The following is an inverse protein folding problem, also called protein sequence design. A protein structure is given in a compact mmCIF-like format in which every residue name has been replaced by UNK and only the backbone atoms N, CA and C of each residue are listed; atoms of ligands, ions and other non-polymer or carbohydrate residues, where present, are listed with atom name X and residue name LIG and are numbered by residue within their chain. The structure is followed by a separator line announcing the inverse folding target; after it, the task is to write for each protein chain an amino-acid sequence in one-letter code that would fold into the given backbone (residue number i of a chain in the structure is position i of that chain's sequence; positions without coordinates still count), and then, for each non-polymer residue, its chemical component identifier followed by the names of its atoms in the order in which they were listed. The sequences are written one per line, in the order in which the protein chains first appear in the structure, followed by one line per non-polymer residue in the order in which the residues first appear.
data_IF_405470982325
#
_entry.id   IF_405470982325
#
_cell.length_a   1.000
_cell.length_b   1.000
_cell.length_c   1.000
_cell.angle_alpha   90.00
_cell.angle_beta   90.00
_cell.angle_gamma   90.00
#
_symmetry.space_group_name_H-M   'P 1'
#
loop_
_entity.id
_entity.type
_entity.pdbx_description
1 polymer ?
#
# COMPACT_ATOMS: atom_id res chain seq x y z
N UNK A 1 -13.82 2.86 6.25
CA UNK A 1 -13.11 4.08 6.56
C UNK A 1 -12.74 3.37 8.35
N UNK A 2 -12.94 2.37 9.01
CA UNK A 2 -12.79 2.64 10.84
C UNK A 2 -11.41 2.48 10.75
N UNK A 3 -10.34 1.68 10.30
CA UNK A 3 -9.14 2.01 10.51
C UNK A 3 -7.88 3.49 10.08
N UNK A 4 -8.90 4.24 9.33
CA UNK A 4 -8.39 5.36 8.14
C UNK A 4 -7.58 5.82 9.58
N UNK A 5 -5.87 6.51 9.42
CA UNK A 5 -5.31 7.64 10.37
C UNK A 5 -5.42 8.94 9.57
N UNK A 6 -5.41 9.45 10.16
CA UNK A 6 -5.64 11.00 9.63
C UNK A 6 -4.68 11.82 10.66
N UNK A 7 -3.64 12.83 9.67
CA UNK A 7 -2.75 13.26 10.25
C UNK A 7 -2.64 14.82 9.76
N UNK A 8 -2.31 15.85 10.45
CA UNK A 8 -1.83 17.00 9.95
C UNK A 8 -0.83 17.52 10.00
N UNK A 9 -0.07 16.99 10.42
CA UNK A 9 1.11 17.37 10.56
C UNK A 9 2.51 15.95 10.01
N UNK A 10 3.40 16.07 8.87
CA UNK A 10 4.33 15.15 8.14
C UNK A 10 4.81 14.46 9.36
N UNK A 11 5.47 15.08 10.43
CA UNK A 11 6.19 14.09 11.21
C UNK A 11 4.71 13.26 12.69
N UNK A 12 3.99 13.61 12.39
CA UNK A 12 3.05 12.30 12.96
C UNK A 12 2.42 11.28 12.33
N UNK A 13 2.73 11.74 10.86
CA UNK A 13 2.44 10.57 9.47
C UNK A 13 3.67 9.45 9.39
N UNK A 14 4.90 9.98 9.54
CA UNK A 14 6.10 9.54 9.23
C UNK A 14 6.55 8.99 10.61
N UNK A 15 5.91 9.16 11.35
CA UNK A 15 6.25 8.43 13.06
C UNK A 15 5.31 7.47 12.83
N UNK A 16 3.90 7.51 12.50
CA UNK A 16 3.01 6.82 11.91
C UNK A 16 3.50 5.42 11.49
N UNK A 17 3.87 5.53 10.15
CA UNK A 17 4.54 4.87 8.99
C UNK A 17 5.64 4.06 9.75
N UNK A 18 6.52 4.37 10.12
CA UNK A 18 7.91 4.26 10.93
C UNK A 18 7.74 3.02 11.95
N UNK A 19 6.59 3.11 12.87
CA UNK A 19 6.56 2.99 14.28
C UNK A 19 5.63 1.22 13.81
N UNK A 20 4.70 1.38 12.78
CA UNK A 20 3.96 0.05 12.49
C UNK A 20 4.44 -0.80 11.20
N UNK A 21 5.75 -1.22 11.45
CA UNK A 21 6.33 -2.40 10.56
C UNK A 21 6.01 -3.48 9.76
N UNK A 22 4.95 -3.98 10.89
CA UNK A 22 4.10 -5.00 10.74
C UNK A 22 2.55 -4.70 9.99
N UNK A 23 2.27 -3.80 9.47
CA UNK A 23 1.27 -3.47 8.70
C UNK A 23 0.97 -3.54 6.73
N UNK A 24 0.44 -3.06 6.07
CA UNK A 24 0.66 -2.66 4.86
C UNK A 24 -0.10 -1.35 4.79
N UNK A 25 0.71 -0.45 4.27
CA UNK A 25 0.06 1.35 4.25
C UNK A 25 -0.10 1.26 2.64
N UNK A 26 -1.33 2.02 2.71
CA UNK A 26 -1.54 3.01 1.47
C UNK A 26 -1.61 4.34 2.57
N UNK A 27 -0.49 5.50 1.65
CA UNK A 27 -0.99 6.48 2.03
C UNK A 27 -1.59 7.68 0.93
N UNK A 28 -2.66 8.29 1.57
CA UNK A 28 -2.94 9.43 0.88
C UNK A 28 -2.33 11.01 1.47
N UNK A 29 -1.62 11.80 0.35
CA UNK A 29 -0.75 12.61 1.06
C UNK A 29 -1.25 14.10 0.25
N UNK A 30 -1.29 15.06 1.41
CA UNK A 30 -1.38 16.36 -0.05
C UNK A 30 -0.22 17.10 0.03
N UNK A 31 -0.81 17.46 -1.41
CA UNK A 31 0.48 18.64 -2.13
C UNK A 31 1.40 19.29 -0.70
N UNK A 32 0.44 19.72 0.28
CA UNK A 32 1.69 20.56 1.20
C UNK A 32 2.34 19.70 1.73
N UNK A 33 1.98 18.55 2.49
CA UNK A 33 2.98 17.89 3.35
C UNK A 33 3.82 16.66 2.64
N UNK A 34 3.58 16.80 1.04
CA UNK A 34 4.17 15.48 0.31
C UNK A 34 6.01 15.50 0.59
N UNK A 35 6.47 16.63 -0.01
CA UNK A 35 7.65 16.90 0.13
C UNK A 35 8.25 17.21 1.18
N UNK A 36 7.58 16.76 2.34
CA UNK A 36 8.07 16.37 3.47
C UNK A 36 8.29 15.45 4.15
N UNK A 37 6.95 14.50 3.82
CA UNK A 37 6.68 13.30 4.38
C UNK A 37 7.04 11.99 3.72
N UNK A 38 7.22 12.65 2.14
CA UNK A 38 7.09 11.07 0.92
C UNK A 38 8.95 10.87 1.49
N UNK A 39 9.86 11.90 1.44
CA UNK A 39 11.24 11.64 1.09
C UNK A 39 11.79 10.49 2.39
N UNK A 40 10.94 10.80 3.75
CA UNK A 40 11.27 10.23 4.98
C UNK A 40 10.73 8.63 5.20
N UNK A 41 9.76 7.92 4.29
CA UNK A 41 8.86 6.98 4.57
C UNK A 41 8.88 6.34 3.23
N UNK A 42 9.52 6.55 2.08
CA UNK A 42 9.30 6.21 0.54
C UNK A 42 10.20 4.69 0.98
N UNK A 43 10.62 4.60 1.02
CA UNK A 43 12.08 2.96 1.39
C UNK A 43 11.29 2.37 2.66
N UNK A 44 10.14 2.93 3.60
CA UNK A 44 9.28 1.96 4.02
C UNK A 44 8.96 0.66 3.28
N UNK A 45 9.13 -0.57 4.33
CA UNK A 45 8.62 -1.55 3.21
C UNK A 45 7.61 -1.79 3.10
N UNK A 46 6.80 -1.36 4.88
CA UNK A 46 5.43 -1.24 4.76
C UNK A 46 4.48 -0.51 4.11
N UNK A 47 5.31 0.50 3.55
CA UNK A 47 4.73 1.42 2.10
C UNK A 47 4.31 0.89 1.08
N UNK A 48 3.16 0.44 0.62
CA UNK A 48 2.50 0.01 -0.51
C UNK A 48 2.46 0.66 -1.58
N UNK A 49 1.73 1.96 -1.30
CA UNK A 49 1.13 2.94 -2.63
C UNK A 49 1.04 4.36 -2.17
N UNK A 50 1.77 5.24 -2.65
CA UNK A 50 1.27 6.86 -2.24
C UNK A 50 0.66 7.11 -2.80
N UNK A 51 -0.73 7.77 -2.79
CA UNK A 51 -1.48 8.96 -3.61
C UNK A 51 -1.29 10.25 -3.17
N UNK A 52 -0.68 10.63 -3.74
CA UNK A 52 -0.38 12.15 -3.75
C UNK A 52 -1.48 13.24 -4.26
N UNK A 53 -2.52 13.99 -3.55
CA UNK A 53 -3.62 14.71 -3.83
C UNK A 53 -3.10 15.77 -4.00
N UNK A 54 -3.10 16.20 -4.93
CA UNK A 54 -2.83 17.91 -5.34
C UNK A 54 -3.40 19.11 -6.03
N UNK A 55 -3.42 20.29 -6.21
CA UNK A 55 -4.36 21.53 -7.01
C UNK A 55 -3.54 21.21 -8.15
N UNK A 56 -2.21 20.79 -8.62
CA UNK A 56 -1.13 21.19 -9.59
C UNK A 56 -0.52 19.70 -9.84
N UNK A 57 -0.43 18.96 -10.80
CA UNK A 57 0.36 17.94 -10.93
C UNK A 57 1.74 18.33 -11.46
N UNK A 58 1.56 19.41 -11.92
CA UNK A 58 3.01 19.83 -12.58
C UNK A 58 4.11 20.43 -11.52
N UNK A 59 3.38 20.82 -10.55
CA UNK A 59 4.28 20.83 -9.32
C UNK A 59 4.60 20.30 -8.78
N UNK A 60 4.58 19.55 -8.84
CA UNK A 60 5.15 17.86 -8.51
C UNK A 60 6.03 16.71 -9.32
N UNK A 61 5.25 16.90 -10.98
CA UNK A 61 5.75 15.93 -11.52
C UNK A 61 7.37 15.75 -11.70
N UNK A 62 8.70 16.58 -11.67
CA UNK A 62 9.93 16.48 -11.58
C UNK A 62 10.22 15.91 -9.99
N UNK A 63 10.03 16.35 -9.26
CA UNK A 63 10.68 16.11 -7.84
C UNK A 63 9.49 14.37 -7.69
N UNK A 64 8.18 14.13 -8.48
CA UNK A 64 7.85 12.73 -8.05
C UNK A 64 8.50 11.71 -8.69
N UNK A 65 9.33 12.35 -9.85
CA UNK A 65 10.04 10.88 -11.05
C UNK A 65 11.02 10.44 -9.91
N UNK A 66 11.73 11.11 -8.44
CA UNK A 66 12.50 10.39 -7.84
C UNK A 66 11.66 8.99 -7.01
N UNK A 67 10.07 8.93 -6.82
CA UNK A 67 9.35 8.21 -6.27
C UNK A 67 8.53 7.60 -6.67
N UNK A 68 8.54 7.40 -8.41
CA UNK A 68 7.73 7.37 -9.25
C UNK A 68 7.52 5.26 -9.34
N UNK A 69 7.92 4.55 -8.52
CA UNK A 69 7.60 3.25 -8.10
C UNK A 69 6.26 3.13 -7.47
N UNK A 70 6.12 4.11 -6.38
CA UNK A 70 5.05 4.08 -5.17
C UNK A 70 4.57 5.14 -5.23
N UNK A 71 4.94 6.22 -6.25
CA UNK A 71 4.43 7.68 -5.90
C UNK A 71 3.34 7.57 -7.20
N UNK A 72 2.42 7.86 -6.97
CA UNK A 72 1.45 8.51 -8.13
C UNK A 72 0.37 9.91 -7.83
N UNK A 73 0.37 11.07 -8.97
CA UNK A 73 -0.13 12.07 -8.18
C UNK A 73 -1.17 12.21 -9.17
N UNK A 74 -1.97 12.84 -8.22
CA UNK A 74 -3.54 13.14 -9.02
C UNK A 74 -4.66 14.61 -8.59
N UNK A 75 -4.94 15.39 -9.11
CA UNK A 75 -5.97 16.64 -9.04
C UNK A 75 -7.43 16.13 -9.05
N UNK A 76 -7.78 14.97 -9.14
CA UNK A 76 -9.30 14.70 -8.96
C UNK A 76 -9.58 13.61 -7.76
N UNK A 77 -10.22 13.93 -7.28
CA UNK A 77 -10.97 12.96 -6.02
C UNK A 77 -11.88 11.52 -7.09
N UNK A 78 -12.44 11.44 -7.35
CA UNK A 78 -12.42 10.32 -7.71
C UNK A 78 -11.79 9.58 -8.50
N UNK A 79 -10.77 10.24 -9.22
CA UNK A 79 -9.54 9.37 -10.22
C UNK A 79 -8.38 8.42 -8.57
N UNK A 80 -8.23 9.26 -7.31
CA UNK A 80 -7.73 8.66 -6.17
C UNK A 80 -8.58 7.78 -5.72
N UNK A 81 -9.90 7.53 -5.56
CA UNK A 81 -10.39 6.72 -5.16
C UNK A 81 -10.79 5.66 -6.22
N UNK A 82 -10.67 5.71 -7.24
CA UNK A 82 -10.94 4.52 -8.20
C UNK A 82 -9.57 3.98 -8.28
N UNK A 83 -8.11 4.81 -8.70
CA UNK A 83 -7.04 3.61 -8.25
C UNK A 83 -7.12 3.10 -7.34
N UNK A 84 -7.28 3.89 -5.77
CA UNK A 84 -6.97 2.89 -4.62
C UNK A 84 -7.94 1.98 -4.73
N UNK A 85 -9.28 1.84 -5.11
CA UNK A 85 -9.90 0.99 -4.80
C UNK A 85 -9.58 -0.49 -5.53
N UNK A 86 -8.92 -0.51 -7.07
CA UNK A 86 -8.21 -1.08 -8.04
C UNK A 86 -7.42 -1.39 -7.22
N UNK A 87 -6.19 -1.18 -6.84
CA UNK A 87 -4.60 -1.13 -5.89
C UNK A 87 -5.65 -2.17 -5.28
N UNK A 88 -6.43 -1.70 -4.25
CA UNK A 88 -6.57 -2.31 -2.90
C UNK A 88 -7.24 -3.98 -3.30
N UNK A 89 -8.13 -3.89 -4.25
CA UNK A 89 -8.55 -5.35 -4.98
C UNK A 89 -7.99 -6.23 -5.05
N UNK A 90 -6.57 -5.41 -5.78
CA UNK A 90 -5.35 -6.43 -6.66
C UNK A 90 -5.10 -7.04 -5.23
N UNK A 91 -4.30 -6.06 -4.78
CA UNK A 91 -3.35 -6.92 -3.49
C UNK A 91 -4.54 -8.19 -2.70
N UNK A 92 -5.33 -7.76 -2.13
CA UNK A 92 -6.68 -8.73 -1.67
C UNK A 92 -6.83 -9.95 -2.34
N UNK A 93 -6.64 -9.44 -3.58
CA UNK A 93 -6.69 -11.03 -4.43
C UNK A 93 -5.77 -11.87 -4.79
N UNK A 94 -4.82 -10.79 -5.09
CA UNK A 94 -3.57 -11.88 -4.88
C UNK A 94 -2.84 -12.68 -3.55
N UNK A 95 -3.58 -12.03 -2.62
CA UNK A 95 -2.98 -12.61 -1.40
C UNK A 95 -4.06 -13.79 -1.03
N UNK A 96 -5.22 -13.63 -1.47
CA UNK A 96 -6.66 -14.89 -1.33
C UNK A 96 -5.85 -15.70 -2.38
N UNK A 97 -5.24 -15.62 -3.67
CA UNK A 97 -4.61 -16.59 -4.45
C UNK A 97 -3.71 -17.29 -4.08
N UNK A 98 -2.44 -16.27 -3.24
CA UNK A 98 -1.73 -17.33 -2.35
C UNK A 98 -2.26 -18.15 -1.12
N UNK A 99 -2.84 -17.92 -0.82
CA UNK A 99 -3.70 -18.75 -0.09
C UNK A 99 -4.10 -20.20 -0.19
N UNK A 100 -4.99 -19.86 -1.26
CA UNK A 100 -5.34 -20.97 -2.34
C UNK A 100 -4.44 -22.03 -2.01
N UNK A 101 -3.66 -21.06 -3.04
CA UNK A 101 -2.37 -22.50 -3.56
C UNK A 101 -1.42 -23.21 -2.58
N UNK A 102 -1.37 -22.52 -1.02
CA UNK A 102 -0.69 -23.04 -0.52
C UNK A 102 -1.85 -23.80 0.43
N UNK A 103 -3.55 -23.80 0.61
CA UNK A 103 -4.41 -24.94 1.19
C UNK A 103 -3.81 -25.96 0.44
N UNK A 104 -3.93 -26.18 -0.94
CA UNK A 104 -4.01 -26.92 -2.08
C UNK A 104 -2.51 -27.89 -1.76
N UNK A 105 -1.35 -26.90 -1.58
CA UNK A 105 -0.19 -28.08 -1.57
C UNK A 105 -0.19 -28.61 -0.15
N UNK A 106 -0.98 -28.27 0.68
CA UNK A 106 -0.91 -29.13 1.90
C UNK A 106 -1.84 -29.97 2.08
N UNK A 107 -3.23 -29.92 0.94
CA UNK A 107 -4.17 -31.14 0.91
C UNK A 107 -3.50 -32.32 0.09
N UNK A 108 -2.41 -31.66 -0.73
CA UNK A 108 -1.43 -32.86 -1.48
C UNK A 108 -0.95 -33.76 -0.49
N UNK A 109 0.18 -32.89 -0.11
CA UNK A 109 0.66 -33.48 0.98
C UNK A 109 0.63 -33.62 1.58
N UNK A 110 -0.97 -33.81 2.46
CA UNK A 110 -1.77 -34.87 3.64
C UNK A 110 -2.17 -36.31 3.05
N UNK A 111 -2.27 -36.19 1.64
CA UNK A 111 -3.12 -37.15 0.87
C UNK A 111 -1.90 -38.27 0.47
N UNK A 112 -0.40 -37.96 0.64
CA UNK A 112 0.53 -38.68 0.40
C UNK A 112 1.18 -39.26 2.03
N UNK A 113 0.43 -38.86 3.28
CA UNK A 113 0.80 -39.33 4.35
C UNK A 113 -0.37 -40.29 4.82
N UNK A 114 -1.45 -40.45 4.12
CA UNK A 114 -2.68 -41.53 3.88
C UNK A 114 -1.87 -42.88 3.85
N UNK A 115 -0.96 -43.22 4.10
CA UNK A 115 -0.80 -44.53 3.72
C UNK A 115 -1.64 -45.82 4.96
N UNK A 116 -2.63 -46.83 4.62
CA UNK A 116 -3.35 -47.66 5.78
C UNK A 116 -2.35 -47.72 6.47
N UNK A 117 -2.53 -48.01 8.08
CA UNK A 117 -2.35 -49.00 8.24
C UNK A 117 -2.41 -50.11 8.31
N UNK A 118 -1.68 -50.85 8.05
CA UNK A 118 -1.40 -52.27 7.51
C UNK A 118 -1.48 -53.48 9.06
#
# INVERSE_FOLDING_TARGET
LGDAQTFTKADDCIQYVQSHSNESIFLIVSGSLAKEAVPEIYECSNLVQIYLFCGSIAAYAEWGMNYCEKLMIFNHEDDVLERLWNDLHKILHDRAMLCFKRAEEYKQRASQYRQPCG
#
